data_IF_065970680581
#
_entry.id   IF_065970680581
#
_cell.length_a   1.000
_cell.length_b   1.000
_cell.length_c   1.000
_cell.angle_alpha   90.00
_cell.angle_beta   90.00
_cell.angle_gamma   90.00
#
_symmetry.space_group_name_H-M   'P 1'
#
loop_
_entity.id
_entity.type
_entity.pdbx_description
1 polymer ?
#
# COMPACT_ATOMS: atom_id res chain seq x y z
N UNK A 1 11.71 3.31 24.02
CA UNK A 1 11.15 1.67 23.41
C UNK A 1 11.94 1.44 22.46
N UNK A 2 12.40 0.44 21.94
CA UNK A 2 12.95 0.21 20.34
C UNK A 2 11.69 0.38 19.70
N UNK A 3 12.12 1.31 18.40
CA UNK A 3 11.08 1.43 17.40
C UNK A 3 10.67 0.21 16.85
N UNK A 4 11.27 -0.94 16.94
CA UNK A 4 11.16 -2.26 15.56
C UNK A 4 10.38 -3.88 16.78
N UNK A 5 9.74 -3.14 17.92
CA UNK A 5 9.21 -4.38 18.37
C UNK A 5 7.61 -4.43 19.18
N UNK A 6 7.02 -5.71 18.08
CA UNK A 6 5.30 -5.44 18.18
C UNK A 6 5.56 -6.06 19.84
N UNK A 7 4.29 -5.78 21.08
CA UNK A 7 4.66 -6.14 22.36
C UNK A 7 4.03 -7.78 22.44
N UNK A 8 4.49 -8.27 23.21
CA UNK A 8 3.78 -9.80 23.15
C UNK A 8 2.81 -10.00 23.17
N UNK A 9 1.84 -9.11 23.81
CA UNK A 9 0.28 -8.92 23.82
C UNK A 9 -0.27 -8.67 22.65
N UNK A 10 0.55 -7.27 21.52
CA UNK A 10 -0.22 -7.15 20.58
C UNK A 10 0.03 -8.46 19.42
N UNK A 11 1.57 -9.31 20.10
CA UNK A 11 1.90 -10.08 19.11
C UNK A 11 0.82 -11.53 19.32
N UNK A 12 0.28 -11.86 20.24
CA UNK A 12 -0.30 -12.92 20.76
C UNK A 12 -1.83 -12.89 20.21
N UNK A 13 -2.49 -11.40 20.13
CA UNK A 13 -3.49 -11.22 19.30
C UNK A 13 -3.59 -11.57 17.52
N UNK A 14 -2.97 -10.71 17.30
CA UNK A 14 -2.14 -10.67 15.75
C UNK A 14 -1.87 -12.06 15.27
N UNK A 15 -0.68 -12.55 15.79
CA UNK A 15 0.04 -13.79 15.35
C UNK A 15 -0.96 -14.98 15.15
N UNK A 16 -1.58 -15.53 15.74
CA UNK A 16 -2.77 -16.24 15.12
C UNK A 16 -3.41 -16.72 13.58
N UNK A 17 -3.56 -14.94 13.29
CA UNK A 17 -3.71 -14.51 11.78
C UNK A 17 -3.02 -15.62 10.77
N UNK A 18 -1.97 -15.66 11.02
CA UNK A 18 -0.69 -15.97 9.76
C UNK A 18 -0.77 -17.18 9.90
N UNK A 19 -1.14 -17.75 8.52
CA UNK A 19 -1.00 -18.96 8.42
C UNK A 19 0.67 -19.87 8.94
N UNK A 20 -0.07 -21.25 9.31
CA UNK A 20 0.87 -21.69 10.13
C UNK A 20 1.90 -22.36 8.52
N UNK A 21 3.52 -23.18 9.59
CA UNK A 21 4.37 -23.29 9.00
C UNK A 21 3.95 -24.92 8.53
N UNK A 22 4.20 -24.89 6.99
CA UNK A 22 4.06 -26.03 6.50
C UNK A 22 5.47 -26.65 6.82
N UNK A 23 5.74 -27.81 7.19
CA UNK A 23 7.16 -28.42 8.01
C UNK A 23 7.59 -29.33 6.92
N UNK A 24 7.51 -28.63 5.69
CA UNK A 24 8.49 -28.85 4.67
C UNK A 24 9.51 -28.55 4.51
N UNK A 25 11.03 -28.78 3.92
CA UNK A 25 11.63 -27.89 3.28
C UNK A 25 12.75 -27.09 4.62
N UNK A 26 13.59 -26.43 4.20
CA UNK A 26 14.33 -25.58 4.69
C UNK A 26 13.19 -24.65 6.06
N UNK A 27 14.06 -24.47 7.28
CA UNK A 27 13.29 -24.00 8.29
C UNK A 27 12.65 -22.33 8.23
N UNK A 28 11.22 -22.36 8.18
CA UNK A 28 10.57 -21.13 7.85
C UNK A 28 11.24 -19.72 8.85
N UNK A 29 11.48 -18.84 7.90
CA UNK A 29 11.72 -17.11 9.23
C UNK A 29 10.52 -17.26 10.10
N UNK A 30 11.05 -16.98 11.13
CA UNK A 30 10.17 -16.66 12.36
C UNK A 30 9.29 -15.62 11.95
N UNK A 31 7.77 -16.01 11.80
CA UNK A 31 6.89 -14.86 11.49
C UNK A 31 6.78 -13.23 12.25
N UNK A 32 6.71 -13.36 13.61
CA UNK A 32 7.03 -11.97 14.25
C UNK A 32 8.35 -11.07 13.40
N UNK A 33 9.71 -11.55 13.35
CA UNK A 33 10.58 -11.25 13.05
C UNK A 33 10.44 -10.60 11.34
N UNK A 34 9.21 -11.36 10.25
CA UNK A 34 8.88 -11.00 9.20
C UNK A 34 7.76 -9.75 9.41
N UNK A 35 6.75 -9.62 10.86
CA UNK A 35 5.66 -8.61 10.44
C UNK A 35 6.52 -7.23 11.17
N UNK A 36 7.41 -7.69 12.19
CA UNK A 36 8.52 -6.53 13.09
C UNK A 36 9.16 -5.71 11.60
N UNK A 37 9.92 -6.50 10.74
CA UNK A 37 10.34 -6.22 9.78
C UNK A 37 9.65 -4.79 8.78
N UNK A 38 8.49 -5.82 8.40
CA UNK A 38 7.38 -4.98 7.85
C UNK A 38 6.77 -3.85 8.16
N UNK A 39 7.01 -3.86 9.94
CA UNK A 39 6.41 -2.71 10.55
C UNK A 39 7.45 -1.28 10.34
N UNK A 40 8.76 -1.93 10.49
CA UNK A 40 9.67 -1.23 10.14
C UNK A 40 9.95 -0.40 9.00
N UNK A 41 9.75 -1.02 7.59
CA UNK A 41 9.75 -0.72 6.58
C UNK A 41 8.35 0.38 6.36
N UNK A 42 7.19 0.05 6.60
CA UNK A 42 6.42 1.28 6.56
C UNK A 42 6.45 2.20 7.13
N UNK A 43 7.01 2.05 8.67
CA UNK A 43 7.16 3.55 9.05
C UNK A 43 8.28 3.96 8.72
N UNK A 44 9.45 3.93 8.14
CA UNK A 44 10.75 4.76 7.78
C UNK A 44 10.68 4.93 6.58
N UNK A 45 9.65 4.18 5.72
CA UNK A 45 9.50 4.35 4.14
C UNK A 45 10.76 3.88 3.70
N UNK A 46 11.67 3.05 4.36
CA UNK A 46 13.54 2.85 3.74
C UNK A 46 12.78 1.83 3.07
N UNK A 47 13.48 1.60 1.05
CA UNK A 47 13.54 0.60 0.44
C UNK A 47 13.96 -0.49 1.19
N UNK A 48 12.98 -1.93 0.58
CA UNK A 48 13.36 -3.33 1.21
C UNK A 48 14.48 -3.85 1.47
N UNK A 49 15.28 -3.81 0.73
CA UNK A 49 16.94 -3.95 0.83
C UNK A 49 18.03 -2.80 1.64
N UNK A 50 16.81 -1.87 2.23
CA UNK A 50 17.64 -1.52 3.31
C UNK A 50 16.89 -1.98 5.00
N UNK A 51 16.29 -2.90 4.76
CA UNK A 51 15.84 -3.53 6.19
C UNK A 51 17.12 -4.60 6.62
N UNK A 52 17.13 -3.84 7.85
CA UNK A 52 18.12 -4.07 8.57
C UNK A 52 18.19 -5.62 8.92
N UNK A 53 19.66 -5.81 8.90
CA UNK A 53 19.92 -7.22 8.49
C UNK A 53 19.99 -8.39 9.85
N UNK A 54 19.49 -7.61 10.77
CA UNK A 54 18.91 -8.39 12.07
C UNK A 54 17.80 -8.83 11.95
N UNK A 55 16.86 -8.78 11.24
CA UNK A 55 15.69 -9.11 10.39
C UNK A 55 15.83 -10.23 9.77
N UNK A 56 17.35 -10.68 9.02
CA UNK A 56 17.51 -11.28 7.90
C UNK A 56 17.36 -10.74 6.70
N UNK A 57 17.51 -12.11 5.82
CA UNK A 57 17.77 -11.40 4.71
C UNK A 57 16.25 -11.20 4.03
N UNK A 58 16.22 -9.70 3.57
CA UNK A 58 15.23 -8.73 3.00
C UNK A 58 14.42 -8.93 1.57
N UNK A 59 14.89 -9.93 0.93
CA UNK A 59 14.04 -11.08 -0.59
C UNK A 59 13.34 -12.39 0.82
N UNK A 60 13.47 -12.51 1.65
CA UNK A 60 12.98 -13.85 2.50
C UNK A 60 11.72 -13.07 2.90
N UNK A 61 11.75 -11.63 3.90
CA UNK A 61 10.80 -11.17 4.33
C UNK A 61 10.36 -10.25 3.32
N UNK A 62 10.54 -9.66 1.80
CA UNK A 62 9.44 -9.46 1.02
C UNK A 62 8.45 -10.32 0.27
N UNK A 63 8.94 -11.49 0.41
CA UNK A 63 8.50 -12.69 -0.51
C UNK A 63 6.93 -13.22 0.93
N UNK A 64 7.70 -13.11 2.27
CA UNK A 64 6.69 -13.30 3.17
C UNK A 64 5.60 -12.44 2.95
N UNK A 65 5.95 -11.28 3.02
CA UNK A 65 4.98 -9.95 3.31
C UNK A 65 4.09 -10.56 1.73
N UNK A 66 4.29 -9.84 0.54
CA UNK A 66 3.77 -10.08 -0.67
C UNK A 66 2.84 -11.68 -0.34
N UNK A 67 3.06 -12.77 -0.51
CA UNK A 67 2.36 -13.52 -0.35
C UNK A 67 1.62 -13.57 0.84
N UNK A 68 1.31 -13.09 1.97
CA UNK A 68 0.92 -13.06 2.92
C UNK A 68 -0.25 -11.92 2.64
N UNK A 69 -0.20 -10.82 1.78
CA UNK A 69 -0.92 -9.89 0.54
C UNK A 69 -1.98 -10.39 0.20
N UNK A 70 -1.28 -11.32 -1.07
CA UNK A 70 -2.70 -12.11 -2.18
C UNK A 70 -2.87 -12.95 -0.65
N UNK A 71 -2.77 -13.55 -0.14
CA UNK A 71 -3.58 -14.23 1.04
C UNK A 71 -4.70 -13.53 1.57
N UNK A 72 -4.59 -12.22 1.72
CA UNK A 72 -5.19 -10.97 2.63
C UNK A 72 -5.03 -11.21 4.03
N UNK A 73 -3.92 -11.64 4.54
CA UNK A 73 -3.41 -12.00 5.87
C UNK A 73 -3.38 -10.40 6.71
N UNK A 74 -2.87 -9.66 5.80
CA UNK A 74 -2.47 -7.91 6.71
C UNK A 74 -4.49 -7.34 6.21
N UNK A 75 -5.07 -7.27 5.67
CA UNK A 75 -6.23 -7.45 5.86
C UNK A 75 -7.04 -7.64 6.85
N UNK A 76 -7.30 -9.36 7.25
CA UNK A 76 -7.79 -9.47 8.21
C UNK A 76 -6.63 -8.80 9.90
N UNK A 77 -5.45 -8.84 9.55
CA UNK A 77 -4.71 -7.76 10.35
C UNK A 77 -5.02 -6.85 11.30
N UNK A 78 -5.45 -5.79 9.68
CA UNK A 78 -5.81 -4.56 9.93
C UNK A 78 -7.49 -4.72 10.55
N UNK A 79 -8.08 -5.59 10.56
CA UNK A 79 -9.41 -5.93 10.78
C UNK A 79 -9.52 -6.21 12.22
N UNK A 80 -8.62 -6.81 12.77
CA UNK A 80 -8.97 -7.55 14.06
C UNK A 80 -8.16 -6.21 14.98
N UNK A 81 -7.11 -5.86 14.77
CA UNK A 81 -6.77 -4.75 15.21
C UNK A 81 -8.09 -2.81 15.71
N UNK A 82 -8.39 -2.86 14.78
CA UNK A 82 -9.73 -1.94 14.03
C UNK A 82 -10.33 -2.75 15.37
N UNK A 83 -10.80 -3.22 15.36
CA UNK A 83 -12.28 -4.37 16.07
C UNK A 83 -11.62 -4.42 17.73
N UNK A 84 -10.47 -4.21 17.70
CA UNK A 84 -9.83 -4.03 19.17
C UNK A 84 -9.81 -2.91 19.93
N UNK A 85 -9.34 -1.67 19.25
CA UNK A 85 -9.02 -0.29 19.25
C UNK A 85 -10.30 0.44 19.60
N UNK A 86 -11.31 -0.43 18.42
CA UNK A 86 -13.31 0.34 18.66
C UNK A 86 -14.10 -0.10 20.31
N UNK A 87 -13.35 -1.29 20.21
CA UNK A 87 -13.85 -1.52 22.19
C UNK A 87 -13.49 -1.19 23.27
N UNK A 88 -12.10 -0.91 22.93
CA UNK A 88 -11.40 -0.02 23.95
C UNK A 88 -11.82 1.48 23.76
N UNK A 89 -12.54 2.41 22.45
CA UNK A 89 -12.81 3.58 22.48
C UNK A 89 -11.34 4.37 22.19
N UNK A 90 -10.60 3.28 21.68
CA UNK A 90 -9.37 4.13 21.46
C UNK A 90 -9.06 4.14 19.76
N UNK A 91 -10.34 3.95 19.10
CA UNK A 91 -10.35 4.39 17.72
C UNK A 91 -11.26 5.50 17.46
N UNK A 92 -10.52 6.33 17.54
CA UNK A 92 -11.64 8.14 16.78
C UNK A 92 -11.68 7.48 15.24
N UNK A 93 -12.76 7.40 14.64
CA UNK A 93 -13.11 7.32 13.31
C UNK A 93 -12.03 8.10 12.16
N UNK A 94 -10.92 8.57 12.62
CA UNK A 94 -10.42 9.16 12.03
C UNK A 94 -9.61 8.20 10.89
N UNK A 95 -10.76 8.18 9.50
CA UNK A 95 -10.05 7.04 8.14
C UNK A 95 -9.52 8.28 7.66
N UNK A 96 -8.25 7.74 7.72
CA UNK A 96 -6.75 8.35 6.60
C UNK A 96 -7.82 8.46 5.11
N UNK A 97 -8.18 9.59 4.91
CA UNK A 97 -8.56 9.35 3.33
C UNK A 97 -7.19 10.49 3.04
N UNK A 98 -6.39 9.88 2.01
CA UNK A 98 -5.40 9.93 1.41
C UNK A 98 -5.70 10.40 -0.27
N UNK A 99 -5.83 12.00 -0.39
CA UNK A 99 -5.87 12.50 -1.87
C UNK A 99 -4.75 12.53 -2.04
N UNK A 100 -4.59 12.04 -4.07
CA UNK A 100 -3.09 12.81 -5.10
C UNK A 100 -3.74 13.51 -5.74
N UNK A 101 -3.37 14.48 -5.87
CA UNK A 101 -3.69 15.42 -6.83
C UNK A 101 -2.07 15.39 -8.01
N UNK A 102 -2.33 14.35 -9.43
CA UNK A 102 -1.21 14.82 -10.25
C UNK A 102 -1.77 15.97 -11.40
N UNK A 103 -1.10 16.52 -11.75
CA UNK A 103 -1.02 17.51 -12.82
C UNK A 103 -0.45 16.61 -13.95
N UNK A 104 -1.79 16.05 -15.21
CA UNK A 104 -1.20 15.74 -15.99
C UNK A 104 -0.60 16.37 -17.08
N UNK A 105 -0.06 15.71 -18.32
CA UNK A 105 -0.01 16.76 -19.53
C UNK A 105 -1.16 17.10 -20.34
N UNK A 106 -0.96 17.78 -21.07
CA UNK A 106 -2.49 18.09 -22.08
C UNK A 106 -2.55 17.19 -23.29
N UNK A 107 -1.68 16.20 -23.26
CA UNK A 107 -1.86 14.80 -24.18
C UNK A 107 -1.92 13.54 -23.57
N UNK A 108 -2.24 13.57 -22.35
CA UNK A 108 -3.03 12.33 -21.40
C UNK A 108 -3.96 12.74 -20.93
N UNK A 109 -4.76 14.12 -21.11
CA UNK A 109 -6.23 14.20 -20.97
C UNK A 109 -7.03 13.81 -21.71
N UNK A 110 -7.05 12.34 -21.12
CA UNK A 110 -8.89 12.16 -22.00
C UNK A 110 -10.36 12.77 -22.02
N UNK A 111 -9.82 14.08 -21.98
CA UNK A 111 -11.20 14.98 -22.28
C UNK A 111 -11.07 14.94 -23.98
N UNK A 112 -12.57 14.48 -24.04
CA UNK A 112 -12.95 14.42 -26.17
C UNK A 112 -12.74 16.22 -26.00
N UNK A 113 -11.65 16.48 -27.11
CA UNK A 113 -11.98 17.93 -27.81
C UNK A 113 -12.38 17.66 -28.93
N UNK A 114 -13.59 19.05 -28.38
CA UNK A 114 -14.29 19.50 -29.18
C UNK A 114 -13.31 20.76 -30.33
N UNK A 115 -13.22 20.05 -31.30
CA UNK A 115 -12.36 20.88 -32.11
C UNK A 115 -13.37 21.68 -33.06
N UNK A 116 -13.71 22.69 -32.53
CA UNK A 116 -14.45 23.51 -32.82
C UNK A 116 -14.44 24.34 -34.07
N UNK A 117 -14.99 23.99 -35.29
CA UNK A 117 -14.58 24.38 -36.45
C UNK A 117 -15.83 23.68 -37.75
N UNK A 118 -16.91 24.99 -37.58
CA UNK A 118 -18.04 24.88 -38.55
C UNK A 118 -17.15 25.65 -39.57
N UNK A 119 -17.43 24.33 -40.38
CA UNK A 119 -17.11 25.14 -41.82
C UNK A 119 -18.39 25.66 -42.26
N UNK A 120 -18.26 26.93 -42.49
CA UNK A 120 -19.01 27.46 -43.42
C UNK A 120 -18.14 28.28 -44.77
N UNK A 121 -18.90 28.01 -45.96
CA UNK A 121 -17.97 28.39 -47.40
C UNK A 121 -18.41 30.31 -47.55
N UNK A 122 -17.84 30.49 -48.41
CA UNK A 122 -17.83 31.78 -49.14
C UNK A 122 -18.46 32.72 -48.27
N UNK A 123 -17.89 33.99 -48.25
CA UNK A 123 -18.18 35.23 -49.48
C UNK A 123 -17.84 35.72 -49.98
N UNK A 124 -17.50 35.85 -51.70
CA UNK A 124 -16.73 36.57 -52.89
C UNK A 124 -16.91 37.95 -52.77
N UNK A 125 -15.93 38.46 -52.40
CA UNK A 125 -15.66 40.11 -52.89
C UNK A 125 -14.85 40.29 -53.52
N UNK A 126 -14.88 40.85 -54.67
CA UNK A 126 -14.86 42.03 -56.09
C UNK A 126 -12.94 41.82 -55.61
N UNK A 127 -12.69 42.31 -57.10
CA UNK A 127 -11.81 43.01 -57.55
C UNK A 127 -11.91 43.15 -58.99
N UNK A 128 -12.15 44.39 -59.50
CA UNK A 128 -11.76 45.41 -60.66
C UNK A 128 -11.12 44.85 -61.92
N UNK A 129 -11.91 45.57 -62.91
CA UNK A 129 -12.18 47.15 -63.84
C UNK A 129 -13.06 46.63 -64.84
#
# INVERSE_FOLDING_TARGET
>A
MSRDVISDEAWAVIGPLFPNVKSTGQPPVDRRTVVEATARRFRTGAPWRDVPERFGNWNTIYKNFNRWSEQGVWARVLERTQSLAQQSGDLDWVASIDSTIVRVHQHGATLPRTTGGDIELQEVRRRAT
#
